data_IF_712000885703
#
_entry.id   IF_712000885703
#
_cell.length_a   1.000
_cell.length_b   1.000
_cell.length_c   1.000
_cell.angle_alpha   90.00
_cell.angle_beta   90.00
_cell.angle_gamma   90.00
#
_symmetry.space_group_name_H-M   'P 1'
#
loop_
_entity.id
_entity.type
_entity.pdbx_description
1 polymer ?
#
# COMPACT_ATOMS: atom_id res chain seq x y z
N UNK A 1 20.75 10.81 19.69
CA UNK A 1 19.79 10.40 20.00
C UNK A 1 19.44 9.28 20.28
N UNK A 2 18.49 8.37 21.14
CA UNK A 2 18.05 7.08 21.20
C UNK A 2 17.14 6.44 20.54
N UNK A 3 17.70 5.59 19.53
CA UNK A 3 17.28 4.52 18.40
C UNK A 3 15.51 4.01 19.19
N UNK A 4 15.28 4.19 20.27
CA UNK A 4 14.54 3.49 20.81
C UNK A 4 13.39 4.09 21.12
N UNK A 5 11.84 3.89 20.27
CA UNK A 5 10.52 4.87 20.19
C UNK A 5 10.29 5.34 21.64
N UNK A 6 9.55 6.36 21.83
CA UNK A 6 9.32 6.94 22.97
C UNK A 6 8.24 5.81 23.91
N UNK A 7 8.21 5.86 25.44
CA UNK A 7 6.93 5.05 25.44
C UNK A 7 5.63 4.58 25.47
N UNK A 8 5.50 6.23 25.31
CA UNK A 8 4.19 7.01 25.21
C UNK A 8 3.64 6.74 23.92
N UNK A 9 4.72 6.41 22.87
CA UNK A 9 4.12 6.30 21.72
C UNK A 9 4.12 4.93 21.57
N UNK A 10 4.57 3.78 21.90
CA UNK A 10 4.23 2.38 21.72
C UNK A 10 2.97 2.01 22.54
N UNK A 11 2.50 2.82 23.79
CA UNK A 11 1.12 2.51 24.40
C UNK A 11 0.38 3.33 23.64
N UNK A 12 0.44 4.38 22.91
CA UNK A 12 -0.59 4.78 21.93
C UNK A 12 -0.99 4.30 20.74
N UNK A 13 -0.20 3.22 20.38
CA UNK A 13 0.02 2.44 19.06
C UNK A 13 -0.77 0.88 19.59
N UNK A 14 -0.26 0.75 20.86
CA UNK A 14 -1.12 -0.51 21.06
C UNK A 14 -2.42 -0.35 21.70
N UNK A 15 -3.05 1.04 22.29
CA UNK A 15 -4.25 0.98 22.74
C UNK A 15 -4.80 1.33 21.01
N UNK A 16 -4.63 1.46 19.74
CA UNK A 16 -5.20 1.91 19.33
C UNK A 16 -5.08 0.82 17.78
N UNK A 17 -4.12 -0.18 17.95
CA UNK A 17 -3.74 -0.85 16.73
C UNK A 17 -4.77 -1.75 16.13
N UNK A 18 -5.81 -2.39 17.44
CA UNK A 18 -6.98 -3.42 16.75
C UNK A 18 -7.86 -2.19 16.06
N UNK A 19 -7.93 -1.30 16.37
CA UNK A 19 -9.40 -0.45 15.92
C UNK A 19 -8.70 0.13 14.19
N UNK A 20 -7.30 0.87 14.21
CA UNK A 20 -6.88 1.20 13.15
C UNK A 20 -7.13 -0.19 11.84
N UNK A 21 -6.55 -1.67 12.28
CA UNK A 21 -6.95 -2.89 11.18
C UNK A 21 -7.75 -2.81 10.92
N UNK A 22 -8.85 -3.41 11.92
CA UNK A 22 -10.42 -2.76 11.71
C UNK A 22 -10.63 -2.02 10.47
N UNK A 23 -10.82 -0.87 10.86
CA UNK A 23 -11.12 0.27 10.07
C UNK A 23 -10.33 0.33 8.32
N UNK A 24 -9.06 0.16 8.36
CA UNK A 24 -8.21 -0.24 7.46
C UNK A 24 -8.91 -1.63 6.71
N UNK A 25 -9.19 -2.07 7.20
CA UNK A 25 -9.69 -3.39 6.90
C UNK A 25 -11.29 -2.96 5.89
N UNK A 26 -12.09 -2.59 6.79
CA UNK A 26 -13.49 -1.76 6.30
C UNK A 26 -12.88 -1.22 4.77
N UNK A 27 -12.15 0.01 4.96
CA UNK A 27 -12.04 1.18 3.95
C UNK A 27 -11.46 0.32 2.66
N UNK A 28 -10.25 -0.86 2.65
CA UNK A 28 -9.59 -1.61 1.73
C UNK A 28 -10.88 -2.22 1.24
N UNK A 29 -11.71 -3.06 1.47
CA UNK A 29 -12.29 -4.39 0.92
C UNK A 29 -11.52 -5.45 0.54
N UNK A 30 -10.84 -5.86 1.84
CA UNK A 30 -9.70 -7.24 1.90
C UNK A 30 -8.66 -7.04 2.70
N UNK A 31 -8.42 -8.17 3.14
CA UNK A 31 -7.25 -8.16 4.22
C UNK A 31 -5.74 -8.03 3.75
N UNK A 32 -5.80 -8.15 2.51
CA UNK A 32 -4.21 -8.26 2.05
C UNK A 32 -3.36 -7.09 1.87
N UNK A 33 -4.32 -5.96 2.06
CA UNK A 33 -3.28 -4.26 1.84
C UNK A 33 -3.62 -3.90 2.98
N UNK A 34 -4.21 -4.34 4.04
CA UNK A 34 -4.50 -3.86 5.40
C UNK A 34 -3.00 -3.51 6.18
N UNK A 35 -1.81 -4.87 6.31
CA UNK A 35 -0.80 -4.28 6.75
C UNK A 35 -0.27 -3.34 6.09
N UNK A 36 0.36 -3.35 4.83
CA UNK A 36 0.70 -2.42 4.22
C UNK A 36 0.10 -0.94 4.42
N UNK A 37 -1.25 -0.84 4.35
CA UNK A 37 -1.68 0.51 4.81
C UNK A 37 -1.71 1.06 6.03
N UNK A 38 -1.84 0.88 7.20
CA UNK A 38 -1.23 0.00 8.53
C UNK A 38 0.06 0.55 8.88
N UNK A 39 0.61 0.29 8.31
CA UNK A 39 2.29 0.78 8.28
C UNK A 39 2.73 1.81 7.87
N UNK A 40 2.30 2.01 6.87
CA UNK A 40 2.62 3.22 5.71
C UNK A 40 2.00 4.49 7.03
N UNK A 41 0.94 4.38 7.38
CA UNK A 41 0.60 5.12 8.36
C UNK A 41 0.97 5.41 10.04
N UNK A 42 1.61 4.59 10.58
CA UNK A 42 2.41 4.16 11.34
C UNK A 42 3.13 5.19 11.18
N UNK A 43 3.94 5.11 10.12
CA UNK A 43 5.67 5.62 10.04
C UNK A 43 5.35 7.11 9.41
N UNK A 44 4.22 7.88 8.89
CA UNK A 44 3.68 8.84 8.74
C UNK A 44 3.55 9.47 10.78
N UNK A 45 2.91 8.69 11.39
CA UNK A 45 2.45 8.83 12.66
C UNK A 45 3.93 9.42 13.16
N UNK A 46 4.82 8.31 13.10
CA UNK A 46 5.89 8.45 13.91
C UNK A 46 6.73 9.58 13.60
N UNK A 47 7.19 9.79 12.52
CA UNK A 47 7.46 10.50 11.88
C UNK A 47 7.40 12.28 12.32
N UNK A 48 5.81 12.43 12.70
CA UNK A 48 4.96 13.79 13.38
C UNK A 48 5.10 13.62 15.17
N UNK A 49 5.29 12.21 15.80
CA UNK A 49 4.76 11.99 17.15
C UNK A 49 5.41 13.56 17.88
N UNK A 50 6.35 13.62 18.22
CA UNK A 50 6.79 15.12 18.68
C UNK A 50 6.18 16.28 18.46
N UNK A 51 5.82 16.69 17.33
CA UNK A 51 5.09 18.17 16.97
C UNK A 51 3.80 17.46 17.12
N UNK A 52 2.91 16.41 17.39
CA UNK A 52 1.62 16.25 17.58
C UNK A 52 1.27 16.27 19.17
N UNK A 53 2.53 15.48 20.06
CA UNK A 53 2.37 15.82 21.35
C UNK A 53 2.64 17.35 22.11
N UNK A 54 3.28 17.90 21.30
CA UNK A 54 3.27 19.52 22.16
C UNK A 54 2.22 20.03 21.34
N UNK A 55 1.85 19.81 20.08
CA UNK A 55 0.25 20.14 20.12
C UNK A 55 -0.81 20.01 21.31
N UNK A 56 -0.84 18.46 21.02
CA UNK A 56 -1.83 18.09 22.22
C UNK A 56 -1.81 19.05 23.66
N UNK A 57 -0.56 18.93 24.26
CA UNK A 57 -0.38 19.91 25.32
C UNK A 57 -1.13 21.12 25.13
N UNK A 58 -0.32 21.69 23.60
CA UNK A 58 -1.42 23.29 23.67
C UNK A 58 -3.20 23.31 23.62
N UNK A 59 -3.56 22.20 22.89
CA UNK A 59 -4.81 22.19 22.74
C UNK A 59 -5.70 21.54 23.43
N UNK A 60 -4.92 20.81 24.42
CA UNK A 60 -6.09 19.71 25.39
C UNK A 60 -6.49 18.47 24.51
N UNK A 61 -6.58 18.18 23.35
CA UNK A 61 -7.04 17.50 22.37
C UNK A 61 -6.41 16.43 22.11
N UNK A 62 -6.36 15.59 21.74
CA UNK A 62 -6.01 14.38 21.10
C UNK A 62 -5.25 14.70 20.09
N UNK A 63 -4.85 15.32 19.25
CA UNK A 63 -4.40 15.35 18.21
C UNK A 63 -3.48 14.45 17.41
N UNK A 64 -3.10 13.32 18.21
CA UNK A 64 -2.35 12.71 17.44
C UNK A 64 -3.27 11.42 16.94
N UNK A 65 -4.59 10.83 17.85
CA UNK A 65 -5.93 10.49 17.19
C UNK A 65 -6.28 10.59 15.96
N UNK A 66 -6.46 12.79 16.12
CA UNK A 66 -7.17 12.93 14.94
C UNK A 66 -6.29 13.13 13.55
N UNK A 67 -4.89 13.19 13.98
CA UNK A 67 -3.81 12.86 12.89
C UNK A 67 -3.92 11.51 12.02
N UNK A 68 -3.82 10.28 13.22
CA UNK A 68 -4.13 9.11 12.28
C UNK A 68 -5.21 8.90 11.80
N UNK A 69 -6.54 9.44 12.24
CA UNK A 69 -7.58 9.50 11.54
C UNK A 69 -7.62 9.65 10.20
N UNK A 70 -7.08 11.28 9.90
CA UNK A 70 -7.02 12.00 8.91
C UNK A 70 -5.92 11.21 7.74
N UNK A 71 -4.74 10.94 8.25
CA UNK A 71 -3.92 9.75 7.75
C UNK A 71 -4.67 8.97 6.70
N UNK A 72 -5.89 7.72 7.29
CA UNK A 72 -5.74 6.81 7.56
C UNK A 72 -6.40 7.00 6.06
N UNK A 73 -7.79 8.03 6.11
CA UNK A 73 -8.63 8.37 5.48
C UNK A 73 -7.51 8.75 4.26
N UNK A 74 -7.06 9.53 4.05
CA UNK A 74 -5.87 9.58 2.71
C UNK A 74 -4.90 8.66 2.20
N UNK A 75 -4.37 8.21 2.86
CA UNK A 75 -3.67 6.70 2.26
C UNK A 75 -4.78 5.68 1.71
N UNK A 76 -6.06 5.61 2.30
CA UNK A 76 -7.12 4.65 1.63
C UNK A 76 -7.17 5.04 0.27
N UNK A 77 -7.89 6.39 0.33
CA UNK A 77 -8.04 6.86 -0.81
C UNK A 77 -6.77 7.21 -1.63
N UNK A 78 -5.98 7.41 -1.53
CA UNK A 78 -4.91 7.36 -2.45
C UNK A 78 -4.60 5.89 -3.01
N UNK A 79 -4.22 4.93 -2.18
CA UNK A 79 -4.26 3.54 -2.52
C UNK A 79 -5.80 2.74 -3.17
N UNK A 80 -7.02 3.50 -3.25
CA UNK A 80 -7.91 2.98 -4.01
C UNK A 80 -7.41 3.50 -5.17
N UNK A 81 -7.05 5.23 -5.29
CA UNK A 81 -6.38 5.96 -6.67
C UNK A 81 -5.51 4.81 -7.18
N UNK A 82 -4.67 4.33 -6.78
CA UNK A 82 -3.14 3.69 -6.94
C UNK A 82 -3.83 2.08 -7.68
N UNK A 83 -4.86 2.03 -7.00
CA UNK A 83 -5.34 0.57 -7.34
C UNK A 83 -6.20 0.47 -8.72
N UNK A 84 -5.27 0.66 -9.94
CA UNK A 84 -5.77 0.39 -11.37
C UNK A 84 -6.49 -0.95 -11.44
N UNK A 85 -7.37 -1.28 -10.65
CA UNK A 85 -8.67 -2.31 -11.01
C UNK A 85 -8.71 -3.10 -12.33
N UNK A 86 -7.75 -4.10 -13.05
CA UNK A 86 -8.06 -4.42 -14.03
C UNK A 86 -9.68 -4.54 -14.38
N UNK A 87 -10.38 -3.77 -14.60
CA UNK A 87 -12.16 -3.78 -14.60
C UNK A 87 -11.85 -5.03 -15.80
N UNK A 88 -12.58 -6.27 -15.17
CA UNK A 88 -12.81 -7.42 -15.47
C UNK A 88 -14.02 -6.85 -16.09
N UNK A 89 -13.97 -6.38 -17.26
CA UNK A 89 -15.25 -6.02 -18.06
C UNK A 89 -16.09 -7.27 -18.56
N UNK A 90 -16.46 -8.48 -17.39
CA UNK A 90 -17.35 -9.73 -17.60
C UNK A 90 -18.78 -8.87 -18.76
N UNK A 91 -18.26 -8.94 -19.63
CA UNK A 91 -19.46 -8.73 -20.53
C UNK A 91 -20.13 -9.64 -20.67
N UNK A 92 -21.33 -9.58 -19.83
CA UNK A 92 -22.15 -11.24 -19.67
C UNK A 92 -22.58 -10.92 -21.00
N UNK A 93 -22.08 -11.67 -21.74
CA UNK A 93 -22.32 -12.17 -23.38
C UNK A 93 -24.01 -12.91 -22.80
N UNK A 94 -24.82 -11.95 -23.42
CA UNK A 94 -25.85 -12.25 -23.76
C UNK A 94 -26.52 -13.49 -25.09
N UNK A 95 -26.16 -14.67 -24.13
CA UNK A 95 -26.33 -16.02 -25.30
C UNK A 95 -27.82 -15.89 -25.24
N UNK A 96 -28.37 -15.27 -24.83
CA UNK A 96 -29.90 -15.57 -24.77
C UNK A 96 -30.46 -15.01 -26.07
N UNK A 97 -30.40 -14.59 -26.97
CA UNK A 97 -30.25 -14.97 -28.55
C UNK A 97 -30.31 -16.47 -28.96
N UNK A 98 -31.21 -17.27 -28.50
CA UNK A 98 -31.90 -18.91 -28.31
C UNK A 98 -32.50 -18.07 -29.64
N UNK A 99 -32.06 -18.18 -30.90
CA UNK A 99 -33.22 -18.08 -31.81
C UNK A 99 -34.33 -19.06 -31.59
N UNK A 100 -35.61 -18.48 -31.83
CA UNK A 100 -36.50 -19.65 -31.96
C UNK A 100 -36.59 -20.10 -33.28
N UNK A 101 -36.85 -21.03 -33.40
CA UNK A 101 -37.73 -21.68 -34.94
C UNK A 101 -36.34 -22.24 -35.91
N UNK A 102 -36.19 -22.97 -35.50
CA UNK A 102 -35.43 -23.62 -36.86
C UNK A 102 -35.29 -25.35 -36.50
N UNK A 103 -36.28 -26.05 -36.03
CA UNK A 103 -36.87 -27.56 -35.30
C UNK A 103 -38.37 -27.90 -36.01
N UNK A 104 -38.74 -27.01 -37.16
CA UNK A 104 -40.41 -27.30 -37.86
C UNK A 104 -39.96 -27.28 -39.45
N UNK A 105 -39.17 -28.32 -39.84
CA UNK A 105 -39.14 -28.43 -41.48
C UNK A 105 -38.13 -29.02 -42.00
N UNK A 106 -37.89 -29.77 -41.89
CA UNK A 106 -37.14 -31.05 -43.20
C UNK A 106 -36.63 -31.96 -43.12
N UNK A 107 -37.79 -33.31 -43.29
CA UNK A 107 -37.63 -34.27 -43.76
C UNK A 107 -36.66 -34.47 -45.42
N UNK A 108 -35.66 -35.47 -45.46
CA UNK A 108 -35.51 -36.33 -46.36
C UNK A 108 -33.54 -35.59 -46.78
N UNK A 109 -32.82 -35.84 -46.50
CA UNK A 109 -31.55 -36.59 -47.36
C UNK A 109 -31.06 -35.48 -48.54
N UNK A 110 -29.99 -34.79 -47.63
CA UNK A 110 -28.69 -34.62 -48.68
C UNK A 110 -27.29 -34.23 -47.82
N UNK A 111 -26.26 -34.70 -48.23
CA UNK A 111 -24.75 -34.81 -47.32
C UNK A 111 -24.04 -33.11 -47.37
N UNK A 112 -24.61 -32.91 -46.42
CA UNK A 112 -23.63 -31.50 -46.38
C UNK A 112 -22.57 -31.29 -45.83
N UNK A 113 -21.16 -31.35 -46.84
CA UNK A 113 -19.92 -30.85 -46.32
C UNK A 113 -19.92 -29.68 -46.19
N UNK A 114 -19.39 -28.97 -44.50
CA UNK A 114 -19.56 -27.33 -44.61
C UNK A 114 -18.44 -27.61 -43.35
N UNK A 115 -16.80 -27.40 -43.36
CA UNK A 115 -15.92 -26.93 -42.60
C UNK A 115 -16.49 -25.60 -41.72
N UNK A 116 -16.40 -25.88 -40.46
CA UNK A 116 -16.59 -24.34 -39.94
C UNK A 116 -15.13 -24.68 -39.35
N UNK A 117 -14.14 -23.68 -39.58
CA UNK A 117 -12.74 -23.59 -38.68
C UNK A 117 -13.14 -22.85 -37.64
N UNK A 118 -13.16 -23.83 -36.12
CA UNK A 118 -12.81 -23.87 -35.18
C UNK A 118 -12.09 -22.18 -34.52
N UNK A 119 -12.51 -21.47 -34.82
CA UNK A 119 -11.72 -20.25 -33.85
C UNK A 119 -11.52 -20.60 -32.63
N UNK A 120 -10.77 -21.56 -32.63
CA UNK A 120 -9.40 -21.42 -31.80
C UNK A 120 -8.69 -20.37 -30.73
N UNK A 121 -9.76 -19.11 -30.66
CA UNK A 121 -9.54 -18.08 -29.85
C UNK A 121 -8.51 -18.63 -28.55
N UNK A 122 -7.59 -18.27 -28.84
CA UNK A 122 -6.04 -18.39 -27.92
C UNK A 122 -6.06 -17.39 -26.63
N UNK A 123 -7.22 -18.31 -25.81
CA UNK A 123 -7.18 -18.21 -24.44
C UNK A 123 -5.57 -18.32 -23.42
N UNK A 124 -4.65 -17.61 -23.78
CA UNK A 124 -3.47 -17.88 -23.09
C UNK A 124 -3.60 -17.82 -21.54
N UNK A 125 -3.77 -18.89 -21.03
CA UNK A 125 -4.27 -18.92 -19.76
C UNK A 125 -3.05 -18.12 -19.52
N UNK A 126 -2.82 -16.88 -17.99
CA UNK A 126 -1.94 -16.38 -17.73
C UNK A 126 -1.16 -17.54 -16.93
N UNK A 127 0.38 -16.92 -17.38
CA UNK A 127 1.18 -17.91 -16.09
C UNK A 127 1.06 -18.34 -14.93
N UNK A 128 0.85 -19.45 -14.67
CA UNK A 128 0.54 -19.96 -13.10
C UNK A 128 1.78 -19.20 -12.02
N UNK A 129 1.51 -18.74 -11.19
CA UNK A 129 2.33 -18.30 -10.50
C UNK A 129 3.19 -19.45 -10.12
N UNK A 130 4.61 -19.50 -9.41
CA UNK A 130 5.36 -21.15 -8.73
C UNK A 130 4.38 -21.37 -7.50
N UNK A 131 4.41 -22.68 -7.90
CA UNK A 131 3.38 -23.45 -7.00
C UNK A 131 4.13 -22.96 -5.44
N UNK A 132 3.35 -22.27 -5.10
CA UNK A 132 3.17 -22.02 -3.60
C UNK A 132 3.09 -23.25 -3.14
N UNK A 133 4.36 -24.05 -1.97
CA UNK A 133 4.32 -24.62 -1.68
C UNK A 133 3.09 -25.31 -0.37
N UNK A 134 2.98 -26.00 -0.53
CA UNK A 134 1.95 -26.81 0.57
C UNK A 134 1.95 -26.58 2.10
N UNK A 135 3.35 -25.60 2.62
CA UNK A 135 4.07 -25.35 3.45
C UNK A 135 3.78 -23.85 3.94
N UNK A 136 3.72 -23.27 2.50
CA UNK A 136 3.14 -21.88 2.65
C UNK A 136 1.55 -21.75 2.99
N UNK A 137 1.07 -22.88 2.36
CA UNK A 137 -0.73 -22.60 1.99
C UNK A 137 -0.53 -23.09 4.17
N UNK A 138 -0.38 -24.45 4.62
CA UNK A 138 -0.49 -24.76 6.24
C UNK A 138 0.17 -23.46 6.96
N UNK A 139 1.03 -22.81 6.62
CA UNK A 139 1.50 -21.98 7.41
C UNK A 139 0.38 -20.66 7.87
N UNK A 140 -0.56 -20.45 7.45
CA UNK A 140 -1.43 -20.12 7.26
C UNK A 140 -2.86 -20.51 8.44
N UNK A 141 -2.72 -21.70 8.62
CA UNK A 141 -3.32 -22.41 9.53
C UNK A 141 -3.07 -22.59 10.82
N UNK A 142 -1.23 -22.54 10.98
CA UNK A 142 -1.36 -22.82 12.29
C UNK A 142 -1.19 -21.73 12.87
N UNK A 143 -1.92 -21.77 14.02
CA UNK A 143 -2.20 -21.07 15.20
C UNK A 143 -1.05 -20.13 15.77
N UNK A 144 -0.61 -19.06 14.85
CA UNK A 144 0.16 -18.16 15.61
C UNK A 144 0.60 -17.94 16.83
N UNK A 145 2.05 -19.08 17.27
CA UNK A 145 2.37 -18.27 18.58
C UNK A 145 3.14 -17.25 18.74
N UNK A 146 3.11 -16.53 17.78
CA UNK A 146 3.22 -15.23 18.15
C UNK A 146 2.05 -14.87 19.93
N UNK A 147 2.85 -14.24 20.80
CA UNK A 147 1.92 -13.56 21.84
C UNK A 147 1.71 -12.36 21.18
N UNK A 148 0.29 -11.97 21.12
CA UNK A 148 -0.74 -10.94 21.03
C UNK A 148 0.44 -9.03 21.52
N UNK A 149 0.68 -9.80 22.40
CA UNK A 149 1.49 -8.54 23.17
C UNK A 149 2.67 -7.82 22.24
N UNK A 150 4.20 -8.73 21.97
CA UNK A 150 5.00 -8.92 21.03
C UNK A 150 4.79 -8.08 19.71
N UNK A 151 3.76 -8.60 19.15
CA UNK A 151 3.19 -8.36 17.71
C UNK A 151 3.34 -6.80 17.58
N UNK A 152 2.47 -5.95 18.24
CA UNK A 152 2.25 -4.56 18.59
C UNK A 152 3.49 -3.97 18.45
N UNK A 153 4.17 -4.12 19.88
CA UNK A 153 5.07 -3.60 20.21
C UNK A 153 6.33 -4.03 18.76
N UNK A 154 6.53 -4.81 17.97
CA UNK A 154 7.45 -5.13 16.80
C UNK A 154 6.82 -4.23 15.54
N UNK A 155 5.64 -4.37 15.44
CA UNK A 155 5.34 -3.40 14.54
C UNK A 155 5.19 -1.61 14.62
N UNK A 156 5.36 -1.23 16.44
CA UNK A 156 5.54 0.07 16.67
C UNK A 156 6.97 0.48 16.20
N UNK A 157 8.18 -0.65 16.79
CA UNK A 157 9.24 -0.31 16.88
C UNK A 157 9.82 -0.30 15.42
N UNK A 158 9.72 -1.37 14.17
CA UNK A 158 9.54 -1.20 13.11
C UNK A 158 9.11 0.09 12.13
N UNK A 159 7.88 0.67 12.83
CA UNK A 159 7.18 2.01 12.08
C UNK A 159 8.38 3.21 12.64
N UNK A 160 8.54 2.86 14.09
CA UNK A 160 9.82 4.03 14.40
C UNK A 160 11.32 3.88 13.71
N UNK A 161 11.79 2.95 13.53
CA UNK A 161 12.82 2.58 12.93
C UNK A 161 12.45 3.14 11.20
N UNK A 162 11.70 2.69 10.98
CA UNK A 162 11.12 3.34 9.57
C UNK A 162 11.31 4.68 9.04
N UNK A 163 10.28 5.38 10.09
CA UNK A 163 10.12 7.00 10.32
C UNK A 163 11.22 7.47 10.64
N UNK A 164 12.09 7.10 11.82
CA UNK A 164 13.23 8.07 11.99
C UNK A 164 14.67 7.61 10.47
N UNK A 165 14.67 6.46 10.07
CA UNK A 165 15.59 6.60 8.57
C UNK A 165 15.10 7.39 7.92
N UNK A 166 13.97 7.76 7.28
CA UNK A 166 13.63 8.47 6.62
C UNK A 166 13.64 10.05 6.92
N UNK A 167 13.11 10.53 8.35
CA UNK A 167 14.29 11.60 8.38
C UNK A 167 15.27 12.06 9.12
N UNK A 168 16.07 11.49 9.41
CA UNK A 168 17.57 11.09 9.23
C UNK A 168 18.01 11.63 7.53
N UNK A 169 17.45 10.62 6.81
CA UNK A 169 17.64 10.60 5.35
C UNK A 169 17.54 12.18 4.72
N UNK A 170 16.05 12.63 5.59
CA UNK A 170 16.07 13.88 4.66
C UNK A 170 16.95 15.28 5.72
N UNK A 171 17.17 15.24 6.70
CA UNK A 171 18.23 16.10 7.13
C UNK A 171 19.40 15.90 6.20
N UNK A 172 20.16 14.64 6.09
CA UNK A 172 21.28 14.68 5.73
C UNK A 172 21.00 15.28 4.15
N UNK A 173 20.04 14.93 3.54
CA UNK A 173 19.77 15.54 2.11
C UNK A 173 19.83 16.92 2.00
N UNK A 174 19.61 17.71 3.29
CA UNK A 174 19.47 18.83 3.70
C UNK A 174 20.78 20.15 3.60
N UNK A 175 21.56 19.03 4.66
CA UNK A 175 22.86 19.53 4.87
C UNK A 175 23.92 19.23 3.99
N UNK A 176 23.35 18.07 3.18
CA UNK A 176 24.49 17.68 1.96
C UNK A 176 24.19 18.76 0.68
N UNK A 177 22.96 19.33 0.49
CA UNK A 177 22.34 20.32 -0.65
C UNK A 177 22.87 21.40 -0.29
N UNK A 178 23.14 22.17 1.39
CA UNK A 178 23.30 23.33 1.32
C UNK A 178 25.08 23.47 1.60
N UNK A 179 25.65 22.44 2.16
CA UNK A 179 27.11 22.05 1.88
C UNK A 179 28.02 22.81 0.71
N UNK A 180 26.90 21.71 -0.54
CA UNK A 180 26.97 21.87 -1.88
C UNK A 180 27.03 23.32 -2.16
N UNK A 181 25.81 23.84 -1.90
CA UNK A 181 25.75 25.30 -2.19
C UNK A 181 26.65 26.35 -1.64
N UNK A 182 27.01 26.11 -0.80
CA UNK A 182 27.97 26.90 0.08
C UNK A 182 29.67 26.72 -0.65
N UNK A 183 29.97 25.43 -0.87
CA UNK A 183 30.80 25.08 -1.96
C UNK A 183 31.15 25.94 -3.28
N UNK A 184 29.85 25.48 -3.75
CA UNK A 184 29.55 26.39 -5.15
C UNK A 184 29.78 27.84 -5.29
N UNK A 185 28.96 28.71 -4.51
CA UNK A 185 28.91 30.21 -3.78
C UNK A 185 30.20 30.21 -3.79
N UNK A 186 31.38 29.78 -3.13
CA UNK A 186 32.75 29.97 -2.57
C UNK A 186 33.51 30.27 -3.58
N UNK A 187 33.27 29.09 -4.61
CA UNK A 187 34.26 29.22 -6.15
C UNK A 187 33.65 29.90 -6.79
N UNK A 188 32.37 30.54 -7.15
CA UNK A 188 31.98 31.68 -7.92
C UNK A 188 31.83 32.90 -7.23
N UNK A 189 32.28 33.04 -5.61
CA UNK A 189 33.25 34.29 -5.34
C UNK A 189 34.40 34.51 -5.35
N UNK A 190 35.02 33.63 -5.74
CA UNK A 190 36.56 33.63 -5.69
C UNK A 190 36.67 33.70 -7.01
N UNK A 191 35.97 33.23 -7.87
CA UNK A 191 36.25 33.70 -9.46
C UNK A 191 35.72 35.34 -9.69
N UNK A 192 35.14 35.13 -8.79
CA UNK A 192 34.96 37.10 -8.72
C UNK A 192 36.08 38.05 -8.69
N UNK A 193 36.78 37.47 -7.71
CA UNK A 193 37.59 38.30 -6.89
C UNK A 193 39.20 38.20 -8.33
N UNK A 194 39.30 37.14 -8.69
CA UNK A 194 40.32 36.75 -9.34
C UNK A 194 40.21 37.40 -11.19
N UNK A 195 39.55 37.65 -11.00
CA UNK A 195 39.18 39.05 -12.72
C UNK A 195 40.30 39.97 -11.97
N UNK A 196 41.35 40.13 -13.32
CA UNK A 196 42.27 41.17 -12.88
C UNK A 196 42.05 42.53 -13.51
N UNK A 197 41.89 43.94 -12.65
CA UNK A 197 41.59 44.83 -12.83
C UNK A 197 42.36 45.87 -14.16
#
# INVERSE_FOLDING_TARGET
MDDEPPPEFIAFVAARLGALRSEAARLTGGDRSVPEVVMQVLIDLAGHWRRLCWRGRLTHRDAAAEYLDRRLTARTRQWREEQIYPVEVNVLRDTTWAAPSAQILETAGAPRVSAYPAAAAHFRRPPKPPEETLAQQLAFFLPSTVRHGSEVVAEAEIAWVHAYRRYVWRRYFRMGGGVVLLIGYLVQFMSQFSAPT
#
